data_IF_198638126144
#
_entry.id   IF_198638126144
#
_cell.length_a   1.000
_cell.length_b   1.000
_cell.length_c   1.000
_cell.angle_alpha   90.00
_cell.angle_beta   90.00
_cell.angle_gamma   90.00
#
_symmetry.space_group_name_H-M   'P 1'
#
loop_
_entity.id
_entity.type
_entity.pdbx_description
1 polymer ?
#
# COMPACT_ATOMS: atom_id res chain seq x y z
N UNK A 1 5.02 18.91 -45.02
CA UNK A 1 4.09 19.08 -44.14
C UNK A 1 5.25 19.55 -42.23
N UNK A 2 4.43 20.58 -41.82
CA UNK A 2 5.77 21.60 -41.30
C UNK A 2 5.44 21.16 -40.23
N UNK A 3 5.90 20.54 -39.07
CA UNK A 3 6.12 20.33 -38.06
C UNK A 3 5.90 22.24 -36.94
N UNK A 4 4.43 21.89 -36.31
CA UNK A 4 4.10 23.23 -35.75
C UNK A 4 4.74 23.00 -34.57
N UNK A 5 5.99 23.71 -34.60
CA UNK A 5 6.66 24.39 -33.29
C UNK A 5 5.91 25.10 -32.14
N UNK A 6 5.04 24.02 -30.88
CA UNK A 6 4.58 24.32 -29.97
C UNK A 6 5.63 25.80 -29.30
N UNK A 7 5.10 27.09 -29.14
CA UNK A 7 5.41 28.54 -28.88
C UNK A 7 6.54 28.31 -27.07
N UNK A 8 6.18 27.35 -26.84
CA UNK A 8 6.35 26.54 -25.34
C UNK A 8 7.60 26.15 -25.17
N UNK A 9 8.02 25.50 -26.48
CA UNK A 9 9.13 24.54 -26.03
C UNK A 9 9.64 23.62 -25.06
N UNK A 10 7.56 22.50 -24.95
CA UNK A 10 7.95 21.41 -23.82
C UNK A 10 7.60 19.94 -24.95
N UNK A 11 8.87 19.46 -24.38
CA UNK A 11 8.84 18.15 -24.95
C UNK A 11 8.24 17.15 -24.18
N UNK A 12 7.11 16.89 -24.88
CA UNK A 12 5.85 16.24 -24.27
C UNK A 12 6.69 14.44 -23.55
N UNK A 13 7.78 14.48 -23.50
CA UNK A 13 8.31 13.21 -23.04
C UNK A 13 9.22 13.27 -21.47
N UNK A 14 9.46 14.63 -20.89
CA UNK A 14 10.21 14.60 -19.70
C UNK A 14 9.21 15.12 -18.82
N UNK A 15 9.24 14.89 -17.37
CA UNK A 15 8.11 15.80 -16.03
C UNK A 15 9.15 17.22 -16.22
N UNK A 16 8.67 18.04 -16.09
CA UNK A 16 9.27 19.36 -15.28
C UNK A 16 10.13 19.29 -14.36
N UNK A 17 9.21 18.31 -13.39
CA UNK A 17 9.53 18.18 -12.27
C UNK A 17 9.31 17.03 -11.54
N UNK A 18 10.75 15.35 -10.99
CA UNK A 18 9.96 14.72 -10.38
C UNK A 18 9.49 14.55 -8.95
N UNK A 19 8.31 14.28 -8.35
CA UNK A 19 8.44 14.48 -6.96
C UNK A 19 8.12 13.15 -6.23
N UNK A 20 8.96 12.80 -5.65
CA UNK A 20 9.02 11.31 -5.06
C UNK A 20 8.91 11.47 -3.38
N UNK A 21 7.71 11.00 -3.31
CA UNK A 21 7.64 11.00 -1.42
C UNK A 21 7.15 9.15 -1.32
N UNK A 22 8.20 9.37 -0.40
CA UNK A 22 8.02 8.09 0.63
C UNK A 22 8.11 8.08 2.11
N UNK A 23 6.88 6.98 2.21
CA UNK A 23 6.29 7.38 3.91
C UNK A 23 6.39 5.87 4.49
N UNK A 24 7.26 5.26 5.16
CA UNK A 24 7.74 4.44 5.84
C UNK A 24 7.02 4.44 6.59
N UNK A 25 6.61 2.68 7.08
CA UNK A 25 6.51 2.19 8.34
C UNK A 25 6.98 2.65 10.23
N UNK A 26 6.02 2.13 11.02
CA UNK A 26 6.65 2.14 11.92
C UNK A 26 7.74 1.49 12.47
N UNK A 27 8.93 2.01 13.25
CA UNK A 27 9.63 0.96 14.42
C UNK A 27 11.06 0.88 13.31
N UNK A 28 11.21 1.23 12.54
CA UNK A 28 12.60 0.84 11.84
C UNK A 28 13.35 1.56 11.66
N UNK A 29 14.57 1.91 12.61
CA UNK A 29 15.51 2.58 12.56
C UNK A 29 16.36 2.42 11.58
N UNK A 30 17.50 3.26 11.45
CA UNK A 30 18.37 3.27 10.20
C UNK A 30 19.33 2.47 11.26
N UNK A 31 19.65 1.17 11.19
CA UNK A 31 20.27 0.27 11.45
C UNK A 31 20.79 -0.65 10.35
N UNK A 32 22.21 -0.46 10.38
CA UNK A 32 23.72 -1.46 9.82
C UNK A 32 22.95 -3.02 9.62
N UNK A 33 21.61 -3.23 9.97
CA UNK A 33 21.60 -5.05 10.53
C UNK A 33 21.51 -5.67 9.30
N UNK A 34 20.74 -5.06 8.24
CA UNK A 34 19.99 -5.00 7.27
C UNK A 34 18.64 -5.10 7.18
N UNK A 35 18.26 -4.21 8.77
CA UNK A 35 16.20 -4.56 8.76
C UNK A 35 16.21 -3.47 8.17
N UNK A 36 16.15 -2.61 7.40
CA UNK A 36 15.82 -1.20 6.38
C UNK A 36 14.74 -2.20 5.55
N UNK A 37 13.79 -1.34 4.95
CA UNK A 37 12.49 -1.33 4.70
C UNK A 37 12.44 -1.17 3.32
N UNK A 38 11.73 -1.88 2.54
CA UNK A 38 11.64 -1.56 1.31
C UNK A 38 11.33 -0.23 0.91
N UNK A 39 10.59 0.56 1.24
CA UNK A 39 10.37 2.05 1.03
C UNK A 39 11.90 3.16 1.00
N UNK A 40 12.69 2.26 2.49
CA UNK A 40 14.09 3.23 2.18
C UNK A 40 15.06 2.47 1.09
N UNK A 41 15.01 1.05 0.70
CA UNK A 41 15.37 0.76 -0.12
C UNK A 41 15.58 1.83 -1.19
N UNK A 42 14.14 1.79 -1.91
CA UNK A 42 13.62 2.67 -2.86
C UNK A 42 13.87 4.11 -2.80
N UNK A 43 14.11 4.61 -1.87
CA UNK A 43 14.29 6.04 -1.67
C UNK A 43 15.99 6.23 -1.76
N UNK A 44 16.50 5.02 -1.18
CA UNK A 44 18.10 4.99 -1.31
C UNK A 44 18.86 4.59 -2.70
N UNK A 45 17.94 4.55 -3.83
CA UNK A 45 18.18 3.97 -5.35
C UNK A 45 17.75 5.22 -6.11
N UNK A 46 16.83 6.10 -5.20
CA UNK A 46 16.84 7.24 -6.33
C UNK A 46 17.78 7.88 -6.67
N UNK A 47 18.32 8.28 -7.99
CA UNK A 47 18.98 9.15 -8.39
C UNK A 47 18.94 10.76 -7.93
N UNK A 48 19.86 11.18 -6.38
CA UNK A 48 20.02 12.44 -6.23
C UNK A 48 20.88 13.73 -6.70
N UNK A 49 21.16 13.10 -8.31
CA UNK A 49 21.92 13.97 -8.86
C UNK A 49 21.10 14.84 -9.80
N UNK A 50 20.04 14.33 -9.87
CA UNK A 50 19.12 14.53 -11.01
C UNK A 50 18.40 16.38 -10.45
N UNK A 51 18.62 17.29 -11.30
CA UNK A 51 18.10 18.57 -11.03
C UNK A 51 16.85 18.67 -10.94
N UNK A 52 16.16 18.08 -11.77
CA UNK A 52 14.66 18.24 -11.11
C UNK A 52 13.96 17.50 -10.88
N UNK A 53 14.64 16.44 -9.64
CA UNK A 53 14.16 15.38 -8.76
C UNK A 53 13.65 15.99 -7.67
N UNK A 54 12.73 15.93 -6.45
CA UNK A 54 12.81 16.19 -5.42
C UNK A 54 12.40 15.18 -4.86
N UNK A 55 12.76 14.79 -3.64
CA UNK A 55 12.84 13.33 -2.81
C UNK A 55 12.25 14.00 -1.47
N UNK A 56 11.25 12.94 -1.00
CA UNK A 56 10.79 13.21 0.43
C UNK A 56 10.80 11.78 1.31
N UNK A 57 11.44 12.10 2.31
CA UNK A 57 11.32 10.75 3.24
C UNK A 57 10.68 10.98 4.29
N UNK A 58 9.74 10.45 5.01
CA UNK A 58 9.34 10.30 6.31
C UNK A 58 9.08 8.76 6.86
N UNK A 59 9.45 8.75 8.37
CA UNK A 59 9.10 7.95 9.14
C UNK A 59 7.71 7.81 10.23
N UNK A 60 7.57 7.12 10.35
CA UNK A 60 6.14 6.74 11.13
C UNK A 60 7.21 6.15 12.45
N UNK A 61 6.92 7.57 13.84
CA UNK A 61 7.98 7.76 14.68
C UNK A 61 7.10 6.60 15.70
N UNK A 62 6.19 6.00 15.55
CA UNK A 62 5.11 5.53 16.37
C UNK A 62 5.04 3.62 16.44
N UNK A 63 6.71 3.55 17.33
CA UNK A 63 6.92 1.97 17.36
C UNK A 63 5.72 1.48 18.58
N UNK A 64 5.58 0.14 18.01
CA UNK A 64 5.26 -0.86 18.47
C UNK A 64 5.85 -0.86 20.21
N UNK A 65 6.67 -0.58 20.75
CA UNK A 65 7.55 -0.60 22.14
C UNK A 65 6.76 0.78 22.57
N UNK A 66 5.94 1.81 21.93
CA UNK A 66 5.45 2.49 22.69
C UNK A 66 3.92 2.28 23.31
N UNK A 67 3.61 1.27 22.38
CA UNK A 67 2.05 0.43 22.97
C UNK A 67 2.30 -0.59 24.34
N UNK A 68 3.75 -1.15 24.14
CA UNK A 68 3.95 -2.12 25.06
C UNK A 68 4.71 -1.21 26.71
N UNK A 69 5.32 -0.10 26.00
CA UNK A 69 5.53 1.01 26.80
C UNK A 69 4.32 1.63 28.06
N UNK A 70 3.08 1.94 27.03
CA UNK A 70 2.18 2.54 27.64
C UNK A 70 1.40 1.32 28.55
N UNK A 71 1.57 0.33 28.22
CA UNK A 71 0.67 -0.68 29.02
C UNK A 71 1.17 -1.58 30.44
N UNK A 72 2.64 -0.81 30.55
CA UNK A 72 3.58 -0.95 31.68
C UNK A 72 3.48 0.31 32.87
N UNK A 73 2.89 1.73 32.24
CA UNK A 73 2.10 2.64 33.43
C UNK A 73 1.35 2.22 34.16
N UNK A 74 1.61 2.40 35.70
CA UNK A 74 0.00 1.76 36.72
C UNK A 74 -1.25 2.53 36.38
N UNK A 75 -2.00 1.43 36.09
CA UNK A 75 -3.62 1.81 35.98
C UNK A 75 -3.81 3.24 36.46
N UNK A 76 -3.75 4.34 36.04
CA UNK A 76 -4.76 5.78 36.76
C UNK A 76 -6.20 5.45 35.85
N UNK A 77 -6.96 6.22 36.24
CA UNK A 77 -8.31 5.95 36.27
C UNK A 77 -8.81 6.68 34.37
N UNK A 78 -7.72 7.12 33.70
CA UNK A 78 -7.92 7.29 32.14
C UNK A 78 -8.23 6.42 30.87
N UNK A 79 -8.78 6.27 30.01
CA UNK A 79 -9.05 5.25 29.10
C UNK A 79 -8.17 5.28 27.98
N UNK A 80 -6.79 4.52 28.64
CA UNK A 80 -5.69 4.41 27.58
C UNK A 80 -5.44 4.04 26.10
N UNK A 81 -7.41 4.02 26.08
CA UNK A 81 -7.06 3.36 24.37
C UNK A 81 -7.65 4.73 23.88
N UNK A 82 -8.36 5.60 24.84
CA UNK A 82 -8.32 6.99 23.62
C UNK A 82 -7.37 8.21 23.24
N UNK A 83 -6.54 7.68 24.40
CA UNK A 83 -5.14 9.03 24.53
C UNK A 83 -4.27 8.11 23.38
N UNK A 84 -4.07 6.77 23.33
CA UNK A 84 -3.50 5.84 22.17
C UNK A 84 -4.03 6.49 20.82
N UNK A 85 -5.37 6.13 20.80
CA UNK A 85 -6.23 6.52 19.72
C UNK A 85 -5.68 8.05 18.83
N UNK A 86 -5.75 9.31 19.76
CA UNK A 86 -5.45 10.45 19.56
C UNK A 86 -4.16 10.76 19.04
N UNK A 87 -3.72 10.15 20.03
CA UNK A 87 -2.06 9.97 19.43
C UNK A 87 -1.33 9.94 18.21
N UNK A 88 -1.72 8.54 17.92
CA UNK A 88 -1.81 8.22 16.74
C UNK A 88 -3.02 9.10 15.32
N UNK A 89 -3.85 8.98 15.33
CA UNK A 89 -4.53 10.41 14.71
C UNK A 89 -3.65 11.88 14.89
N UNK A 90 -3.13 12.63 15.59
CA UNK A 90 -1.94 13.43 15.95
C UNK A 90 -1.41 13.14 14.79
N UNK A 91 -0.44 11.88 15.11
CA UNK A 91 0.46 11.91 14.11
C UNK A 91 0.65 11.55 13.00
N UNK A 92 -0.40 11.16 12.14
CA UNK A 92 -1.19 10.90 11.14
C UNK A 92 -1.23 11.72 10.25
N UNK A 93 -2.02 12.89 11.24
CA UNK A 93 -2.43 14.06 10.88
C UNK A 93 -0.97 14.69 10.28
N UNK A 94 -0.57 15.11 11.14
CA UNK A 94 1.35 15.87 10.74
C UNK A 94 1.85 14.94 9.44
N UNK A 95 1.91 13.88 9.03
CA UNK A 95 2.50 12.86 8.23
C UNK A 95 1.47 13.74 6.75
N UNK A 96 0.81 13.67 6.56
CA UNK A 96 -0.36 13.88 5.91
C UNK A 96 0.28 15.16 5.17
N UNK A 97 0.23 16.22 6.27
CA UNK A 97 -0.10 17.36 6.00
C UNK A 97 1.85 17.25 5.91
N UNK A 98 2.39 17.22 6.42
CA UNK A 98 3.91 17.58 5.89
C UNK A 98 4.13 17.05 4.32
N UNK A 99 3.92 15.88 3.97
CA UNK A 99 4.12 15.54 2.19
C UNK A 99 3.14 16.45 1.53
N UNK A 100 1.92 17.17 2.22
CA UNK A 100 0.91 18.16 1.39
C UNK A 100 1.88 19.53 1.08
N UNK A 101 2.80 20.02 2.15
CA UNK A 101 3.63 20.84 1.97
C UNK A 101 4.46 21.26 1.68
N UNK A 102 5.33 19.68 1.65
CA UNK A 102 6.07 18.78 0.72
C UNK A 102 5.68 19.53 -0.93
N UNK A 103 4.43 19.10 -1.19
CA UNK A 103 4.39 19.23 -2.81
C UNK A 103 3.65 20.58 -2.77
N UNK A 104 3.40 21.42 -2.00
CA UNK A 104 3.11 22.72 -2.40
C UNK A 104 3.85 23.87 -2.52
N UNK A 105 5.31 23.62 -1.87
CA UNK A 105 6.64 23.87 -2.15
C UNK A 105 7.38 23.81 -3.86
N UNK A 106 6.81 22.55 -4.02
CA UNK A 106 7.86 22.03 -5.04
C UNK A 106 6.99 21.76 -6.53
N UNK A 107 5.98 21.92 -6.25
CA UNK A 107 5.10 21.75 -7.49
C UNK A 107 5.20 22.20 -8.70
N UNK A 108 4.90 21.86 -9.95
CA UNK A 108 5.04 23.21 -11.08
C UNK A 108 4.20 22.29 -12.18
N UNK A 109 3.45 23.41 -13.59
CA UNK A 109 3.19 22.54 -14.60
C UNK A 109 3.97 21.60 -14.87
N UNK A 110 3.36 20.67 -15.23
CA UNK A 110 4.16 19.48 -16.15
C UNK A 110 4.57 18.37 -15.03
N UNK A 111 5.01 18.24 -13.89
CA UNK A 111 5.43 17.91 -12.34
C UNK A 111 4.71 16.45 -12.59
N UNK A 112 5.10 15.49 -12.33
CA UNK A 112 5.14 13.90 -11.76
C UNK A 112 5.16 14.01 -10.31
N UNK A 113 4.14 13.23 -9.69
CA UNK A 113 3.95 12.99 -8.30
C UNK A 113 4.51 11.40 -8.61
N UNK A 114 5.06 10.98 -7.60
CA UNK A 114 4.98 9.22 -7.30
C UNK A 114 5.17 9.05 -5.77
N UNK A 115 4.35 8.72 -5.33
CA UNK A 115 4.17 8.09 -4.23
C UNK A 115 4.70 6.52 -3.26
N UNK A 116 5.09 6.75 -2.61
CA UNK A 116 5.37 4.77 -1.98
C UNK A 116 4.73 5.20 -0.39
N UNK A 117 4.63 4.14 0.19
CA UNK A 117 4.14 3.49 1.53
C UNK A 117 4.07 2.28 1.68
N UNK A 118 4.53 1.89 2.95
CA UNK A 118 4.53 0.68 3.96
C UNK A 118 3.82 0.76 5.00
N UNK A 119 3.19 0.07 4.79
CA UNK A 119 2.04 -0.30 6.68
C UNK A 119 1.11 0.67 6.30
N UNK A 120 1.07 1.29 7.38
CA UNK A 120 0.69 3.10 7.76
C UNK A 120 1.20 3.73 7.30
N UNK A 121 2.19 4.18 6.47
CA UNK A 121 2.89 4.82 5.52
C UNK A 121 2.23 4.79 4.17
N UNK A 122 1.87 3.52 3.80
CA UNK A 122 1.03 3.22 2.62
C UNK A 122 -0.57 4.19 2.70
N UNK A 123 -1.07 3.91 3.86
CA UNK A 123 -2.22 4.40 4.22
C UNK A 123 -1.78 5.98 4.18
N UNK A 124 -1.07 6.48 4.98
CA UNK A 124 -0.47 8.19 4.67
C UNK A 124 -0.50 8.22 3.41
N UNK A 125 -0.22 7.40 2.37
CA UNK A 125 0.21 7.84 1.20
C UNK A 125 -1.25 7.70 0.20
N UNK A 126 -2.25 6.92 0.57
CA UNK A 126 -3.38 6.77 -0.16
C UNK A 126 -4.30 8.13 0.18
N UNK A 127 -4.03 8.38 1.77
CA UNK A 127 -5.15 9.61 2.35
C UNK A 127 -4.24 10.94 1.25
N UNK A 128 -3.14 10.89 1.30
CA UNK A 128 -2.74 12.20 0.31
C UNK A 128 -3.03 12.03 -1.10
N UNK A 129 -3.04 11.21 -1.57
CA UNK A 129 -3.25 11.18 -3.02
C UNK A 129 -5.04 11.56 -3.00
N UNK A 130 -5.81 10.98 -1.84
CA UNK A 130 -7.57 11.52 -2.40
C UNK A 130 -7.35 12.88 -1.89
N UNK A 131 -6.27 13.50 -0.66
CA UNK A 131 -6.66 14.83 -0.61
C UNK A 131 -6.20 15.89 -1.62
N UNK A 132 -5.12 15.33 -2.41
CA UNK A 132 -4.90 15.81 -3.85
C UNK A 132 -6.07 15.85 -5.14
N UNK A 133 -7.00 14.69 -4.81
CA UNK A 133 -7.79 14.59 -5.62
C UNK A 133 -9.11 15.48 -5.81
N UNK A 134 -9.53 15.69 -4.44
CA UNK A 134 -10.52 16.10 -4.34
C UNK A 134 -10.22 17.72 -3.74
N UNK A 135 -9.61 17.63 -2.57
CA UNK A 135 -8.90 19.35 -2.30
C UNK A 135 -8.33 20.12 -3.23
N UNK A 136 -7.09 19.21 -3.99
CA UNK A 136 -6.05 20.17 -4.61
C UNK A 136 -5.23 20.23 -3.91
N UNK A 137 -4.18 20.98 -4.60
CA UNK A 137 -3.03 21.66 -4.42
C UNK A 137 -3.38 23.01 -3.82
N UNK A 138 -2.42 23.53 -2.97
CA UNK A 138 -2.50 25.26 -2.55
C UNK A 138 -0.80 25.60 -3.40
N UNK A 139 -1.11 26.77 -3.16
CA UNK A 139 0.46 27.21 -3.86
C UNK A 139 1.12 27.63 -2.86
N UNK A 140 2.42 27.73 -2.57
CA UNK A 140 3.43 27.57 -1.51
C UNK A 140 3.34 29.10 -0.73
N UNK A 141 2.90 29.69 -2.04
CA UNK A 141 2.91 31.03 -0.70
C UNK A 141 1.68 31.41 0.07
N UNK A 142 0.93 30.33 0.46
CA UNK A 142 -0.05 30.38 0.93
C UNK A 142 -0.16 29.07 2.50
N UNK A 143 1.16 28.36 2.42
CA UNK A 143 1.30 27.33 3.74
C UNK A 143 0.53 27.53 4.69
N UNK A 144 0.17 28.73 5.18
CA UNK A 144 -0.56 29.11 6.28
C UNK A 144 -2.04 28.75 7.23
N UNK A 145 -2.43 28.50 5.01
CA UNK A 145 -3.67 28.57 5.17
C UNK A 145 -4.07 26.65 4.73
N UNK A 146 -2.90 25.88 4.80
CA UNK A 146 -3.04 24.18 4.85
C UNK A 146 -3.98 24.19 5.44
N UNK A 147 -3.95 24.40 7.73
CA UNK A 147 -4.81 23.98 8.11
C UNK A 147 -6.26 23.62 7.67
N UNK A 148 -6.53 25.35 6.72
CA UNK A 148 -8.41 25.32 6.63
C UNK A 148 -8.52 24.55 5.49
N UNK A 149 -7.89 23.95 4.60
CA UNK A 149 -7.72 23.14 3.47
C UNK A 149 -8.41 21.72 4.06
N UNK A 150 -7.54 21.30 4.90
CA UNK A 150 -7.00 20.12 6.06
C UNK A 150 -8.45 19.88 6.41
N UNK A 151 -9.27 21.17 7.43
CA UNK A 151 -10.09 20.86 7.92
C UNK A 151 -11.75 20.40 7.20
N UNK A 152 -11.39 21.58 5.55
CA UNK A 152 -12.45 21.38 4.92
C UNK A 152 -12.45 19.84 4.05
N UNK A 153 -11.21 19.51 3.77
CA UNK A 153 -11.44 17.82 3.64
C UNK A 153 -11.93 16.97 4.37
N UNK A 154 -11.27 17.09 5.50
CA UNK A 154 -11.43 15.82 6.56
C UNK A 154 -13.65 16.17 6.73
N UNK A 155 -13.71 17.21 6.90
CA UNK A 155 -15.31 17.66 7.11
C UNK A 155 -16.35 17.21 5.92
N UNK A 156 -15.67 17.45 4.59
CA UNK A 156 -16.03 16.47 3.48
C UNK A 156 -16.18 14.95 3.74
N UNK A 157 -14.65 14.90 3.91
CA UNK A 157 -14.07 13.13 4.05
C UNK A 157 -15.57 12.08 4.81
N UNK A 158 -15.44 12.87 6.29
CA UNK A 158 -15.96 12.21 7.32
C UNK A 158 -17.97 12.32 7.37
N UNK A 159 -17.87 13.83 6.55
CA UNK A 159 -19.88 13.84 6.43
C UNK A 159 -20.86 13.19 6.67
N UNK A 160 -21.69 12.99 7.15
CA UNK A 160 -22.95 11.76 7.51
C UNK A 160 -23.56 11.84 5.52
N UNK A 161 -23.93 11.24 5.24
CA UNK A 161 -24.84 11.16 4.16
C UNK A 161 -25.98 12.25 4.21
N UNK A 162 -26.42 12.86 2.94
CA UNK A 162 -27.42 13.98 3.33
C UNK A 162 -26.97 15.72 3.40
N UNK A 163 -27.37 16.41 4.08
CA UNK A 163 -27.44 17.85 3.84
C UNK A 163 -25.85 17.88 4.40
N UNK A 164 -25.85 17.29 5.56
CA UNK A 164 -23.76 17.61 5.95
C UNK A 164 -22.82 17.09 5.13
N UNK A 165 -22.87 16.27 4.29
CA UNK A 165 -22.22 16.34 2.85
C UNK A 165 -22.19 16.91 2.02
N UNK A 166 -23.58 17.50 1.72
CA UNK A 166 -23.35 18.65 0.46
C UNK A 166 -22.99 20.00 1.38
N UNK A 167 -23.11 20.42 2.69
CA UNK A 167 -22.99 21.27 2.91
C UNK A 167 -21.30 21.26 3.01
N UNK A 168 -20.70 20.17 3.54
CA UNK A 168 -19.42 20.02 3.51
C UNK A 168 -18.84 20.11 2.32
N UNK A 169 -19.03 19.41 0.95
CA UNK A 169 -18.76 19.90 -0.47
C UNK A 169 -18.85 20.96 -0.66
N UNK A 170 -20.03 21.80 -0.33
CA UNK A 170 -20.14 23.29 -1.11
C UNK A 170 -18.68 24.17 -0.40
N UNK A 171 -18.78 23.95 1.02
CA UNK A 171 -17.35 24.60 1.43
C UNK A 171 -15.90 24.07 1.01
N UNK A 172 -15.58 22.47 0.89
CA UNK A 172 -14.96 22.15 0.32
C UNK A 172 -14.50 22.32 -1.32
N UNK A 173 -15.70 22.69 -2.01
CA UNK A 173 -14.96 23.09 -3.47
C UNK A 173 -15.16 24.59 -3.54
N UNK A 174 -15.43 25.39 -2.28
CA UNK A 174 -15.04 26.83 -1.99
C UNK A 174 -13.68 27.47 -2.07
N UNK A 175 -12.86 26.39 -0.83
CA UNK A 175 -12.09 25.67 -0.35
C UNK A 175 -10.75 25.75 -1.94
N UNK A 176 -10.83 24.77 -2.17
CA UNK A 176 -10.36 24.29 -3.10
C UNK A 176 -10.35 25.46 -4.67
N UNK A 177 -11.37 25.64 -5.35
CA UNK A 177 -11.59 27.20 -5.97
C UNK A 177 -11.00 28.15 -5.77
N UNK A 178 -10.68 28.40 -4.44
CA UNK A 178 -10.37 29.46 -4.25
C UNK A 178 -9.02 30.17 -3.86
N UNK A 179 -8.48 28.73 -3.32
CA UNK A 179 -6.69 28.70 -2.76
C UNK A 179 -6.07 27.45 -3.65
N UNK A 180 -6.78 26.67 -3.70
CA UNK A 180 -5.88 25.73 -4.54
C UNK A 180 -5.88 25.40 -6.07
N UNK A 181 -4.87 24.50 -6.96
CA UNK A 181 -4.60 24.11 -8.33
C UNK A 181 -4.80 22.94 -8.81
N UNK A 182 -5.29 22.30 -9.19
CA UNK A 182 -5.50 20.99 -9.71
C UNK A 182 -4.21 20.73 -10.17
N UNK A 183 -3.03 19.80 -9.17
CA UNK A 183 -1.78 18.96 -9.52
C UNK A 183 -2.08 18.13 -10.77
N UNK A 184 -3.25 17.62 -11.32
CA UNK A 184 -3.65 16.45 -12.06
C UNK A 184 -3.58 15.55 -11.30
N UNK A 185 -3.20 14.25 -11.74
CA UNK A 185 -3.54 12.93 -10.92
C UNK A 185 -1.87 12.23 -10.57
N UNK A 186 -1.88 11.86 -9.28
CA UNK A 186 -0.39 10.99 -8.73
C UNK A 186 -0.48 10.12 -10.10
N UNK A 187 1.19 10.42 -10.57
CA UNK A 187 1.64 9.47 -11.97
C UNK A 187 1.58 8.18 -10.78
N UNK A 188 2.14 7.46 -9.91
CA UNK A 188 2.20 6.03 -9.52
C UNK A 188 2.35 6.94 -8.15
N UNK A 189 1.42 5.38 -7.39
CA UNK A 189 1.43 5.08 -6.17
C UNK A 189 1.54 3.82 -5.96
N UNK A 190 2.56 3.23 -5.22
CA UNK A 190 3.15 1.80 -5.11
C UNK A 190 2.90 1.98 -3.48
N UNK A 191 2.10 0.75 -3.19
CA UNK A 191 2.23 0.50 -1.62
C UNK A 191 2.85 -0.90 -1.28
N UNK A 192 3.07 -1.16 0.02
CA UNK A 192 3.50 -2.46 0.40
C UNK A 192 2.65 -2.63 1.95
N UNK A 193 1.56 -3.66 1.66
CA UNK A 193 0.45 -4.44 2.84
C UNK A 193 0.16 -2.81 3.65
N UNK A 194 -0.77 -2.55 3.16
CA UNK A 194 -1.43 -1.15 3.53
C UNK A 194 -2.58 -1.72 4.89
N UNK A 195 -2.10 -0.84 6.36
CA UNK A 195 -2.81 -0.99 7.03
C UNK A 195 -3.33 -0.27 7.53
N UNK A 196 -4.89 0.21 8.52
CA UNK A 196 -5.13 0.97 8.97
C UNK A 196 -4.41 1.74 10.35
N UNK A 197 -4.64 2.96 9.98
CA UNK A 197 -3.25 4.04 10.88
C UNK A 197 -4.25 4.26 11.98
N UNK A 198 -5.60 4.31 11.91
CA UNK A 198 -6.39 5.32 13.22
C UNK A 198 -7.72 4.36 13.38
N UNK A 199 -7.84 4.27 15.11
CA UNK A 199 -9.00 3.82 15.45
C UNK A 199 -10.36 4.83 15.42
N UNK A 200 -10.15 5.80 15.67
CA UNK A 200 -10.79 6.85 15.35
C UNK A 200 -11.71 7.41 14.49
N UNK A 201 -11.03 7.05 12.74
CA UNK A 201 -11.35 6.90 11.71
C UNK A 201 -12.59 5.57 11.54
N UNK A 202 -12.47 4.27 12.50
CA UNK A 202 -13.26 3.20 12.91
C UNK A 202 -15.20 3.91 12.97
N UNK A 203 -15.16 4.75 12.99
CA UNK A 203 -16.71 5.60 13.36
C UNK A 203 -17.32 5.05 12.26
N UNK A 204 -17.97 3.34 12.47
CA UNK A 204 -18.92 2.53 11.29
C UNK A 204 -18.41 2.03 9.93
N UNK A 205 -17.83 0.63 10.43
CA UNK A 205 -17.73 0.04 9.39
C UNK A 205 -18.24 -0.60 8.17
N UNK A 206 -19.70 0.03 8.32
CA UNK A 206 -21.03 0.18 7.60
C UNK A 206 -21.39 1.67 6.78
N UNK A 207 -20.16 2.81 7.26
CA UNK A 207 -20.50 3.91 6.14
C UNK A 207 -19.62 3.91 4.78
N UNK A 208 -19.65 4.23 4.20
CA UNK A 208 -19.09 4.03 2.76
C UNK A 208 -17.84 4.84 2.50
N UNK A 209 -16.91 5.05 3.60
CA UNK A 209 -16.02 5.93 4.24
C UNK A 209 -14.46 5.32 3.48
N UNK A 210 -14.71 4.20 2.98
CA UNK A 210 -13.16 3.85 2.16
C UNK A 210 -12.17 4.92 1.59
N UNK A 211 -11.10 4.41 1.71
CA UNK A 211 -10.23 6.04 1.28
C UNK A 211 -9.42 5.14 -0.45
N UNK A 212 -10.20 5.98 -1.26
CA UNK A 212 -10.33 5.52 -3.06
C UNK A 212 -9.51 6.57 -3.47
N UNK A 213 -8.51 6.35 -3.37
CA UNK A 213 -7.37 7.14 -4.01
C UNK A 213 -6.95 7.08 -5.65
N UNK A 214 -7.17 8.03 -6.81
CA UNK A 214 -7.51 8.12 -8.15
C UNK A 214 -5.84 8.04 -8.76
N UNK A 215 -4.91 7.56 -8.63
CA UNK A 215 -3.70 7.54 -9.28
C UNK A 215 -3.94 7.21 -11.18
N UNK A 216 -2.85 7.82 -11.48
CA UNK A 216 -2.86 6.74 -13.18
C UNK A 216 -2.44 5.19 -13.32
N UNK A 217 -1.52 5.01 -12.41
CA UNK A 217 -1.21 3.54 -11.92
C UNK A 217 -1.32 3.30 -10.45
N UNK A 218 -1.59 2.37 -9.71
CA UNK A 218 -1.48 2.07 -8.27
C UNK A 218 -0.84 -0.03 -8.56
N UNK A 219 0.05 -0.06 -7.68
CA UNK A 219 0.51 -1.06 -7.21
C UNK A 219 0.36 -1.38 -5.50
N UNK A 220 -0.22 -2.40 -5.28
CA UNK A 220 0.34 -2.98 -3.61
C UNK A 220 0.19 -4.18 -3.78
N UNK A 221 1.68 -3.98 -3.57
CA UNK A 221 1.89 -5.97 -2.93
C UNK A 221 1.44 -5.88 -1.50
N UNK A 222 0.67 -7.72 -1.15
CA UNK A 222 -0.18 -7.65 0.12
C UNK A 222 0.58 -9.04 0.42
N UNK A 223 0.40 -9.05 2.03
CA UNK A 223 0.60 -10.24 2.87
C UNK A 223 -0.16 -11.32 2.89
N UNK A 224 0.36 -12.29 2.77
CA UNK A 224 -0.93 -13.62 2.86
C UNK A 224 -0.85 -14.44 4.09
N UNK A 225 0.58 -13.96 4.82
CA UNK A 225 1.19 -15.14 5.62
C UNK A 225 0.63 -14.11 6.81
N UNK A 226 0.35 -12.69 7.22
CA UNK A 226 0.11 -11.92 8.39
C UNK A 226 -0.77 -12.13 8.83
N UNK A 227 -0.73 -12.61 10.21
CA UNK A 227 -1.29 -13.62 11.51
C UNK A 227 -2.79 -12.33 12.64
N UNK A 228 -1.65 -11.24 12.56
CA UNK A 228 -1.86 -10.60 13.52
C UNK A 228 -3.36 -9.38 13.74
N UNK A 229 -3.86 -9.58 14.61
CA UNK A 229 -5.50 -9.16 14.60
C UNK A 229 -5.23 -7.58 14.12
N UNK A 230 -4.59 -6.68 14.36
CA UNK A 230 -4.73 -5.16 14.02
C UNK A 230 -4.37 -5.06 12.59
N UNK A 231 -3.47 -5.57 12.30
CA UNK A 231 -2.94 -5.60 10.86
C UNK A 231 -3.99 -5.99 9.57
N UNK A 232 -5.29 -5.80 9.61
CA UNK A 232 -6.33 -6.25 8.51
C UNK A 232 -5.54 -4.92 7.32
N UNK A 233 -5.45 -5.60 5.96
CA UNK A 233 -5.04 -5.03 4.80
C UNK A 233 -6.26 -3.84 4.38
N UNK A 234 -5.95 -2.91 4.00
CA UNK A 234 -6.59 -2.37 3.11
C UNK A 234 -6.86 -2.86 1.99
N UNK A 235 -7.41 -3.26 1.16
CA UNK A 235 -7.69 -4.23 -0.15
C UNK A 235 -7.98 -2.65 -1.06
N UNK A 236 -7.90 -3.22 -2.32
CA UNK A 236 -9.04 -2.56 -3.79
C UNK A 236 -10.46 -2.84 -3.22
N UNK A 237 -11.18 -2.41 -3.65
CA UNK A 237 -12.49 -3.49 -3.93
C UNK A 237 -12.51 -4.14 -5.12
N UNK A 238 -12.81 -5.42 -4.54
CA UNK A 238 -12.72 -6.42 -5.58
C UNK A 238 -13.37 -6.29 -6.47
N UNK A 239 -13.19 -6.01 -7.94
CA UNK A 239 -14.32 -6.31 -9.44
C UNK A 239 -14.97 -7.32 -9.17
N UNK A 240 -16.51 -7.33 -9.27
CA UNK A 240 -17.60 -7.95 -9.07
C UNK A 240 -17.34 -9.40 -9.79
N UNK A 241 -17.19 -10.72 -8.57
CA UNK A 241 -17.09 -11.76 -9.58
C UNK A 241 -18.49 -11.96 -10.53
N UNK A 242 -18.94 -12.13 -11.53
CA UNK A 242 -20.30 -12.44 -12.29
C UNK A 242 -20.97 -11.18 -12.41
N UNK A 243 -20.63 -10.51 -13.59
CA UNK A 243 -21.19 -9.71 -14.50
C UNK A 243 -22.22 -8.57 -13.51
N UNK A 244 -21.84 -8.52 -12.14
CA UNK A 244 -21.80 -6.83 -11.55
C UNK A 244 -21.07 -6.02 -11.98
N UNK A 245 -21.65 -4.89 -12.68
CA UNK A 245 -20.69 -3.44 -12.77
C UNK A 245 -19.67 -3.18 -11.88
N UNK A 246 -18.22 -3.07 -11.87
CA UNK A 246 -17.66 -2.84 -11.33
C UNK A 246 -17.78 -1.64 -10.52
N UNK A 247 -17.89 -1.18 -9.63
CA UNK A 247 -17.83 -0.07 -9.31
C UNK A 247 -17.02 1.00 -9.96
N UNK A 248 -17.51 1.88 -10.90
CA UNK A 248 -16.68 2.86 -11.63
C UNK A 248 -16.10 3.70 -10.43
N UNK A 249 -14.69 4.06 -10.51
CA UNK A 249 -14.18 4.30 -9.81
C UNK A 249 -14.26 6.03 -9.38
N UNK A 250 -14.72 6.91 -9.03
CA UNK A 250 -15.13 8.11 -8.55
C UNK A 250 -13.57 8.63 -8.66
N UNK A 251 -13.13 9.34 -9.97
CA UNK A 251 -12.07 10.05 -10.29
C UNK A 251 -12.91 11.43 -9.90
N UNK A 252 -12.02 12.14 -9.23
CA UNK A 252 -12.87 13.49 -8.95
C UNK A 252 -12.49 14.44 -9.88
N UNK A 253 -14.07 14.85 -10.29
CA UNK A 253 -14.15 16.10 -11.62
C UNK A 253 -12.58 16.83 -12.13
N UNK A 254 -12.84 17.33 -10.75
CA UNK A 254 -11.40 18.06 -10.56
C UNK A 254 -10.36 17.91 -10.99
N UNK A 255 -9.46 16.72 -10.85
CA UNK A 255 -8.53 16.05 -10.93
C UNK A 255 -8.67 15.59 -12.30
N UNK A 256 -9.89 15.16 -12.81
CA UNK A 256 -9.54 14.75 -14.08
C UNK A 256 -9.82 15.93 -14.86
N UNK A 257 -10.32 16.88 -14.81
CA UNK A 257 -10.45 18.06 -15.31
C UNK A 257 -8.77 18.85 -15.51
N UNK A 258 -8.11 18.71 -14.15
CA UNK A 258 -6.76 19.48 -14.30
C UNK A 258 -6.16 18.38 -14.69
N UNK A 259 -5.95 17.07 -14.98
CA UNK A 259 -5.10 15.93 -15.75
C UNK A 259 -5.43 17.05 -17.24
N UNK A 260 -6.65 16.89 -18.15
CA UNK A 260 -6.66 16.64 -19.22
C UNK A 260 -6.46 18.55 -19.73
N UNK A 261 -6.16 19.22 -18.94
CA UNK A 261 -5.72 20.52 -19.17
C UNK A 261 -3.81 20.53 -19.11
N UNK A 262 -3.37 19.92 -18.02
CA UNK A 262 -1.64 19.61 -18.09
C UNK A 262 -1.56 18.45 -19.63
N UNK A 263 -1.99 17.67 -19.84
CA UNK A 263 -1.92 16.59 -20.50
C UNK A 263 -2.59 17.38 -22.13
N UNK A 264 -3.53 18.11 -22.45
CA UNK A 264 -3.91 18.63 -23.83
C UNK A 264 -4.85 17.79 -23.98
N UNK A 265 -5.28 16.74 -23.95
CA UNK A 265 -6.24 15.65 -23.81
C UNK A 265 -7.92 15.98 -23.96
N UNK A 266 -8.28 15.93 -24.50
CA UNK A 266 -9.73 16.74 -23.97
C UNK A 266 -10.79 15.67 -23.48
N UNK A 267 -10.17 14.89 -23.15
CA UNK A 267 -11.06 13.86 -22.13
C UNK A 267 -10.02 12.36 -21.97
N UNK A 268 -9.41 12.44 -20.57
CA UNK A 268 -8.50 11.31 -20.14
C UNK A 268 -9.52 10.19 -19.86
N UNK A 269 -10.50 9.34 -20.69
CA UNK A 269 -10.85 8.13 -20.39
C UNK A 269 -10.00 7.53 -18.98
N UNK A 270 -9.47 7.85 -17.89
CA UNK A 270 -9.10 7.10 -16.77
C UNK A 270 -9.25 6.06 -15.96
N UNK A 271 -9.38 4.95 -17.06
CA UNK A 271 -9.01 3.96 -16.71
C UNK A 271 -8.25 3.72 -15.90
N UNK A 272 -8.01 3.58 -14.81
CA UNK A 272 -6.44 3.58 -13.93
C UNK A 272 -6.04 2.36 -13.70
N UNK A 273 -4.97 2.06 -13.90
CA UNK A 273 -4.25 0.39 -14.05
C UNK A 273 -3.36 0.25 -12.46
N UNK A 274 -4.35 -0.35 -11.95
CA UNK A 274 -4.65 -0.43 -10.83
C UNK A 274 -4.07 -2.35 -10.97
N UNK A 275 -3.46 -2.50 -9.88
CA UNK A 275 -2.83 -3.77 -9.82
C UNK A 275 -2.71 -4.19 -8.20
N UNK A 276 -3.21 -5.02 -7.79
CA UNK A 276 -2.97 -5.83 -6.28
C UNK A 276 -2.79 -7.22 -6.10
N UNK A 277 -1.55 -7.30 -5.54
CA UNK A 277 -0.62 -8.77 -5.84
C UNK A 277 -0.04 -9.27 -4.57
N UNK A 278 -0.51 -10.72 -4.48
CA UNK A 278 -0.02 -11.00 -3.02
C UNK A 278 0.65 -11.74 -3.22
N UNK A 279 1.84 -11.63 -2.06
CA UNK A 279 3.20 -12.51 -2.17
C UNK A 279 3.33 -13.12 -0.47
N UNK A 280 4.29 -13.97 -0.75
CA UNK A 280 4.62 -15.54 0.73
C UNK A 280 5.48 -14.26 1.55
N UNK A 281 4.95 -14.65 3.03
CA UNK A 281 5.55 -14.19 3.90
C UNK A 281 5.02 -13.27 5.06
N UNK A 282 5.13 -12.93 6.42
CA UNK A 282 4.36 -11.49 6.73
C UNK A 282 4.26 -10.51 6.55
N UNK A 283 3.71 -9.40 7.19
CA UNK A 283 4.06 -7.99 7.01
C UNK A 283 5.10 -7.34 6.62
N UNK A 284 6.61 -8.02 7.24
CA UNK A 284 7.70 -7.38 7.16
C UNK A 284 8.58 -8.12 5.82
N UNK A 285 8.41 -9.46 5.98
CA UNK A 285 8.45 -10.32 4.51
C UNK A 285 8.12 -9.47 3.45
N UNK A 286 6.91 -8.95 3.25
CA UNK A 286 6.81 -7.83 2.08
C UNK A 286 6.85 -6.34 1.73
N UNK A 287 7.14 -6.01 3.21
CA UNK A 287 7.51 -4.37 3.38
C UNK A 287 8.94 -4.28 3.74
N UNK A 288 9.85 -5.36 4.09
CA UNK A 288 10.97 -5.24 4.71
C UNK A 288 10.78 -5.16 5.95
N UNK A 289 12.14 -4.80 6.78
CA UNK A 289 12.15 -4.82 8.09
C UNK A 289 12.44 -5.99 9.46
N UNK A 290 12.99 -6.78 8.71
CA UNK A 290 13.38 -8.16 9.26
C UNK A 290 15.05 -8.35 9.50
N UNK A 291 15.59 -8.04 10.16
CA UNK A 291 17.18 -8.22 9.91
C UNK A 291 17.78 -9.30 9.68
N UNK A 292 19.04 -9.16 8.66
CA UNK A 292 19.29 -10.57 8.18
C UNK A 292 20.18 -9.82 6.58
N UNK A 293 21.38 -10.45 6.80
CA UNK A 293 22.61 -10.33 6.11
C UNK A 293 22.43 -11.15 4.89
N UNK A 294 21.55 -11.97 5.04
CA UNK A 294 21.35 -12.70 3.57
C UNK A 294 19.92 -12.57 2.74
N UNK A 295 19.92 -12.78 1.80
CA UNK A 295 18.32 -12.54 0.60
C UNK A 295 17.11 -12.79 1.31
N UNK A 296 16.11 -11.67 1.08
CA UNK A 296 15.45 -12.07 1.84
C UNK A 296 13.67 -11.83 1.20
N UNK A 297 13.08 -12.67 1.83
CA UNK A 297 11.75 -12.98 0.97
C UNK A 297 11.17 -11.76 0.63
N UNK A 298 11.69 -9.99 0.99
CA UNK A 298 11.18 -9.09 0.65
C UNK A 298 11.60 -8.27 -0.37
N UNK A 299 13.06 -9.12 -0.63
CA UNK A 299 13.36 -8.54 -1.97
C UNK A 299 12.55 -9.12 -3.30
N UNK A 300 11.39 -9.88 -3.18
CA UNK A 300 10.90 -10.07 -4.83
C UNK A 300 9.31 -8.64 -4.69
N UNK A 301 8.99 -8.68 -3.65
CA UNK A 301 8.03 -7.18 -3.73
C UNK A 301 8.90 -6.31 -4.46
N UNK A 302 10.29 -6.03 -3.62
CA UNK A 302 11.11 -4.96 -3.85
C UNK A 302 11.18 -4.78 -4.92
N UNK A 303 11.55 -5.81 -5.90
CA UNK A 303 11.93 -6.07 -7.20
C UNK A 303 11.13 -5.52 -8.36
N UNK A 304 10.07 -6.17 -7.71
CA UNK A 304 8.35 -6.39 -8.45
C UNK A 304 8.02 -4.08 -8.44
N UNK A 305 7.96 -3.67 -7.47
CA UNK A 305 7.51 -2.30 -6.93
C UNK A 305 7.93 -1.74 -7.80
N UNK A 306 9.84 -1.66 -7.51
CA UNK A 306 10.96 -1.03 -8.71
C UNK A 306 10.95 -1.05 -10.06
N UNK A 307 10.72 -2.47 -11.04
CA UNK A 307 10.02 -2.29 -12.00
C UNK A 307 8.71 -2.01 -12.51
N UNK A 308 8.02 -2.00 -11.63
CA UNK A 308 6.52 -1.45 -12.13
C UNK A 308 6.42 0.21 -11.95
N UNK A 309 7.53 0.95 -11.17
CA UNK A 309 7.60 2.19 -10.75
C UNK A 309 8.87 2.77 -12.28
N UNK A 310 10.05 1.98 -13.03
CA UNK A 310 10.01 2.18 -13.81
C UNK A 310 9.63 2.23 -15.38
N UNK A 311 8.70 1.47 -15.38
CA UNK A 311 7.71 0.85 -16.27
C UNK A 311 6.59 2.08 -16.28
N UNK A 312 6.60 2.87 -15.25
CA UNK A 312 5.52 4.25 -14.90
C UNK A 312 6.88 5.16 -14.92
N UNK A 313 7.70 5.17 -15.91
CA UNK A 313 8.94 6.32 -16.16
C UNK A 313 9.55 7.00 -14.70
N UNK A 314 9.42 6.02 -13.82
CA UNK A 314 10.74 6.99 -12.82
C UNK A 314 11.78 6.23 -12.83
N UNK A 315 12.81 6.91 -13.39
CA UNK A 315 14.31 6.65 -12.83
C UNK A 315 15.13 6.30 -11.89
N UNK A 316 15.58 5.70 -11.89
CA UNK A 316 16.80 5.18 -10.23
C UNK A 316 18.55 5.30 -10.47
N UNK A 317 18.98 5.49 -9.70
CA UNK A 317 20.59 5.66 -10.53
C UNK A 317 20.80 3.92 -10.55
N UNK A 318 21.42 3.47 -11.23
CA UNK A 318 21.37 2.41 -12.15
C UNK A 318 22.93 1.51 -10.58
N UNK A 319 23.74 2.28 -10.49
CA UNK A 319 24.61 1.92 -9.20
C UNK A 319 23.89 1.80 -8.04
N UNK A 320 22.98 2.31 -7.42
CA UNK A 320 22.03 1.42 -6.38
C UNK A 320 21.09 0.90 -6.45
N UNK A 321 20.39 0.91 -8.16
CA UNK A 321 19.74 -0.59 -8.20
C UNK A 321 20.43 -1.44 -8.33
N UNK A 322 21.68 -1.68 -8.67
CA UNK A 322 22.37 -3.00 -8.60
C UNK A 322 22.74 -3.03 -7.39
N UNK A 323 23.54 -2.57 -6.71
CA UNK A 323 23.44 -2.58 -5.36
C UNK A 323 22.34 -2.91 -4.20
N UNK A 324 21.14 -2.95 -4.50
CA UNK A 324 19.75 -3.75 -3.83
C UNK A 324 19.55 -4.88 -4.45
N UNK A 325 20.20 -5.37 -6.10
CA UNK A 325 19.69 -6.48 -6.47
C UNK A 325 18.81 -6.13 -7.15
N UNK A 326 18.12 -4.65 -7.46
CA UNK A 326 17.44 -4.49 -8.74
C UNK A 326 17.77 -4.06 -10.01
N UNK A 327 16.80 -4.25 -11.37
CA UNK A 327 17.18 -3.97 -12.26
C UNK A 327 16.57 -3.32 -13.08
N UNK A 328 16.93 -2.80 -14.34
CA UNK A 328 15.87 -1.76 -15.35
C UNK A 328 15.53 -3.16 -16.36
N UNK A 329 14.39 -2.92 -16.21
CA UNK A 329 13.13 -4.38 -16.79
C UNK A 329 13.46 -3.75 -18.47
N UNK A 330 13.46 -2.34 -18.70
CA UNK A 330 13.59 -2.14 -20.29
C UNK A 330 15.47 -2.23 -20.71
N UNK A 331 15.95 -2.56 -20.19
CA UNK A 331 17.69 -2.94 -20.21
C UNK A 331 18.33 -4.12 -20.22
N UNK A 332 17.53 -4.66 -18.88
CA UNK A 332 18.25 -5.74 -18.99
C UNK A 332 17.28 -7.02 -17.96
N UNK A 333 17.52 -8.40 -17.61
CA UNK A 333 16.76 -9.09 -16.96
C UNK A 333 17.37 -9.24 -15.88
N UNK A 334 16.13 -9.76 -14.66
CA UNK A 334 16.57 -9.79 -13.43
C UNK A 334 17.25 -11.02 -12.82
N UNK A 335 18.25 -10.96 -12.84
CA UNK A 335 18.89 -11.85 -11.72
C UNK A 335 18.25 -13.30 -11.12
N UNK A 336 17.83 -14.29 -11.53
CA UNK A 336 18.02 -15.36 -11.13
C UNK A 336 18.15 -16.38 -9.82
N UNK A 337 19.20 -15.81 -9.69
CA UNK A 337 20.35 -16.30 -8.10
C UNK A 337 19.51 -15.77 -7.27
N UNK A 338 19.16 -14.13 -7.39
CA UNK A 338 18.66 -13.56 -6.24
C UNK A 338 17.51 -14.13 -6.37
N UNK A 339 16.64 -14.12 -7.22
CA UNK A 339 15.16 -14.42 -7.38
C UNK A 339 14.98 -16.01 -6.44
N UNK A 340 15.72 -16.85 -7.10
CA UNK A 340 15.61 -18.03 -6.26
C UNK A 340 15.80 -18.11 -4.82
N UNK A 341 16.99 -17.25 -4.38
CA UNK A 341 17.01 -17.21 -2.63
C UNK A 341 16.14 -16.28 -2.30
N UNK A 342 15.17 -15.80 -2.78
CA UNK A 342 14.27 -14.80 -1.97
C UNK A 342 13.25 -15.93 -1.98
N UNK A 343 12.67 -16.66 -2.78
CA UNK A 343 12.09 -17.91 -3.32
C UNK A 343 12.65 -18.51 -1.90
N UNK A 344 13.86 -19.35 -1.48
CA UNK A 344 13.86 -20.22 -0.51
C UNK A 344 14.31 -19.35 0.60
N UNK A 345 14.58 -18.15 0.85
CA UNK A 345 14.76 -17.26 2.21
C UNK A 345 13.36 -17.51 3.28
N UNK A 346 14.06 -17.22 4.11
CA UNK A 346 13.17 -18.11 5.56
C UNK A 346 11.63 -16.86 5.51
N UNK A 347 10.93 -17.51 5.64
CA UNK A 347 9.87 -16.22 6.04
C UNK A 347 9.33 -16.48 7.86
N UNK A 348 8.95 -15.38 7.99
CA UNK A 348 9.05 -14.85 9.56
C UNK A 348 7.71 -15.12 10.04
N UNK A 349 6.97 -15.17 10.89
CA UNK A 349 5.74 -15.77 11.90
C UNK A 349 6.06 -14.52 12.88
N UNK A 350 5.64 -13.47 13.24
CA UNK A 350 5.32 -11.94 13.37
C UNK A 350 4.81 -12.99 14.93
N UNK A 351 4.09 -13.87 15.08
CA UNK A 351 3.22 -14.36 16.74
C UNK A 351 3.96 -15.66 17.08
N UNK A 352 5.37 -15.91 16.54
CA UNK A 352 6.64 -17.46 16.82
C UNK A 352 7.14 -16.32 17.82
N UNK A 353 7.78 -16.86 19.42
CA UNK A 353 8.56 -16.59 20.03
C UNK A 353 9.82 -16.44 19.31
N UNK A 354 10.07 -17.05 18.52
CA UNK A 354 11.62 -17.35 17.58
C UNK A 354 11.82 -16.14 17.18
N UNK A 355 11.36 -15.45 16.86
CA UNK A 355 11.70 -14.86 15.59
C UNK A 355 11.49 -13.00 15.87
N UNK A 356 10.16 -12.70 16.89
CA UNK A 356 9.58 -11.20 16.93
C UNK A 356 10.48 -11.02 18.39
N UNK A 357 10.37 -9.70 18.06
CA UNK A 357 10.84 -9.05 20.01
C UNK A 357 9.87 -9.80 20.83
N UNK A 358 10.48 -10.54 21.70
CA UNK A 358 9.64 -11.49 22.97
C UNK A 358 8.50 -10.83 23.75
N UNK A 359 8.73 -9.11 24.30
CA UNK A 359 7.80 -8.54 24.23
C UNK A 359 6.74 -8.23 23.63
N UNK A 360 7.14 -8.18 22.69
CA UNK A 360 6.20 -7.64 21.07
C UNK A 360 4.98 -8.60 20.79
N UNK A 361 5.50 -10.45 20.90
CA UNK A 361 5.19 -11.35 20.62
C UNK A 361 4.32 -12.14 21.67
N UNK A 362 4.56 -11.45 22.95
CA UNK A 362 3.54 -11.60 24.02
C UNK A 362 2.82 -10.69 24.30
N UNK A 363 2.71 -9.39 24.22
CA UNK A 363 1.48 -8.45 23.62
C UNK A 363 0.58 -8.84 22.59
N UNK A 364 1.37 -9.34 21.59
CA UNK A 364 0.33 -9.60 20.38
C UNK A 364 -1.02 -11.02 20.55
N UNK A 365 -0.34 -11.78 21.31
CA UNK A 365 -1.04 -12.95 21.74
C UNK A 365 -2.06 -12.60 23.01
N UNK A 366 -1.49 -12.12 23.85
CA UNK A 366 -2.75 -11.31 24.86
C UNK A 366 -3.47 -10.75 24.10
N UNK A 367 -3.35 -9.66 22.83
CA UNK A 367 -4.37 -9.43 22.08
C UNK A 367 -5.25 -10.29 21.54
N UNK A 368 -4.68 -10.86 20.77
CA UNK A 368 -5.62 -12.28 20.40
C UNK A 368 -7.16 -13.23 21.25
N UNK A 369 -6.85 -12.41 22.44
CA UNK A 369 -7.17 -13.17 24.13
C UNK A 369 -8.71 -12.09 23.64
N UNK A 370 -8.54 -10.65 23.68
CA UNK A 370 -9.38 -10.01 23.35
C UNK A 370 -10.31 -9.84 22.75
N UNK A 371 -11.90 -9.75 22.66
CA UNK A 371 -13.43 -9.62 22.20
C UNK A 371 -12.83 -8.66 21.14
N UNK A 372 -12.29 -8.64 19.86
CA UNK A 372 -12.41 -7.44 18.54
C UNK A 372 -13.10 -8.38 17.58
N UNK A 373 -13.77 -7.43 16.69
CA UNK A 373 -14.59 -7.94 15.54
C UNK A 373 -13.36 -8.40 14.91
N UNK A 374 -13.63 -9.44 14.00
CA UNK A 374 -12.37 -9.75 12.93
C UNK A 374 -13.33 -10.71 12.10
N UNK A 375 -12.72 -10.61 10.21
CA UNK A 375 -13.40 -11.79 9.38
C UNK A 375 -12.35 -13.05 10.14
N UNK A 376 -12.77 -14.10 9.50
CA UNK A 376 -12.62 -14.98 9.96
C UNK A 376 -12.82 -16.29 8.85
N UNK A 377 -11.76 -16.60 8.35
CA UNK A 377 -11.78 -17.72 6.94
C UNK A 377 -11.83 -19.17 7.85
N UNK A 378 -13.24 -19.78 7.23
CA UNK A 378 -13.76 -21.39 7.35
C UNK A 378 -12.45 -21.98 6.36
N UNK A 379 -12.41 -23.72 6.31
CA UNK A 379 -11.96 -24.24 5.75
C UNK A 379 -12.12 -24.67 4.06
N UNK A 380 -13.29 -23.97 3.96
CA UNK A 380 -14.18 -23.87 2.76
C UNK A 380 -13.84 -22.82 1.78
N UNK A 381 -12.74 -21.76 2.68
CA UNK A 381 -12.72 -20.35 2.05
C UNK A 381 -13.99 -19.08 2.40
N UNK A 382 -14.72 -19.56 3.04
CA UNK A 382 -15.99 -18.35 3.53
C UNK A 382 -15.19 -17.96 4.32
N UNK A 383 -15.76 -16.63 4.35
CA UNK A 383 -15.07 -15.22 5.44
C UNK A 383 -16.36 -15.08 6.42
N UNK A 384 -16.14 -15.24 7.35
CA UNK A 384 -17.01 -14.76 8.81
C UNK A 384 -16.51 -13.99 9.65
N UNK A 385 -17.64 -12.96 10.08
CA UNK A 385 -17.36 -12.01 11.09
C UNK A 385 -17.62 -12.98 12.61
N UNK A 386 -16.13 -13.30 13.28
CA UNK A 386 -16.02 -13.63 14.61
C UNK A 386 -15.29 -12.46 16.01
N UNK A 387 -16.28 -12.33 16.72
CA UNK A 387 -15.44 -11.58 18.14
C UNK A 387 -14.77 -12.84 19.14
N UNK A 388 -14.12 -13.64 18.84
CA UNK A 388 -13.13 -14.67 19.66
C UNK A 388 -12.27 -15.09 19.06
N UNK A 389 -11.36 -15.96 19.52
CA UNK A 389 -10.03 -16.57 18.94
C UNK A 389 -9.72 -17.20 18.06
N UNK A 390 -8.83 -16.70 17.06
CA UNK A 390 -8.22 -17.42 15.52
C UNK A 390 -6.95 -17.73 15.79
N UNK A 391 -6.39 -18.39 17.04
CA UNK A 391 -5.60 -19.29 17.25
C UNK A 391 -4.15 -18.54 16.57
N UNK A 392 -3.92 -17.95 15.55
CA UNK A 392 -2.84 -17.19 14.39
C UNK A 392 -3.59 -17.48 13.33
N UNK A 393 -4.67 -17.66 12.87
CA UNK A 393 -5.47 -18.02 10.94
C UNK A 393 -4.82 -16.48 10.22
N UNK A 394 -4.18 -16.25 9.58
CA UNK A 394 -3.84 -15.77 8.49
C UNK A 394 -4.68 -15.16 7.86
N UNK A 395 -4.79 -14.28 6.90
CA UNK A 395 -5.85 -13.48 6.45
C UNK A 395 -6.54 -14.01 5.19
N UNK A 396 -7.95 -14.09 4.95
CA UNK A 396 -8.98 -14.06 4.42
C UNK A 396 -8.29 -13.11 2.84
N UNK A 397 -8.41 -14.16 1.83
CA UNK A 397 -7.98 -14.02 0.66
C UNK A 397 -9.30 -13.61 -0.36
N UNK A 398 -9.37 -12.59 -1.07
CA UNK A 398 -10.36 -12.27 -1.67
C UNK A 398 -10.54 -13.48 -3.21
N UNK A 399 -11.76 -13.57 -3.36
CA UNK A 399 -11.79 -14.73 -4.79
C UNK A 399 -11.25 -14.82 -5.87
N UNK A 400 -11.23 -13.16 -6.19
CA UNK A 400 -9.99 -12.70 -7.34
C UNK A 400 -8.91 -12.59 -7.01
N UNK A 401 -8.28 -12.77 -6.35
CA UNK A 401 -6.94 -12.65 -5.59
C UNK A 401 -6.05 -13.11 -6.78
N UNK A 402 -4.46 -12.35 -7.30
CA UNK A 402 -3.83 -12.45 -7.86
C UNK A 402 -2.89 -12.83 -7.11
N UNK A 403 -1.85 -13.72 -6.89
CA UNK A 403 -0.67 -14.11 -6.64
C UNK A 403 0.61 -14.24 -7.60
N UNK A 404 1.32 -14.05 -7.26
CA UNK A 404 2.76 -14.13 -7.29
C UNK A 404 3.37 -15.37 -7.46
N UNK A 405 3.86 -15.40 -8.26
CA UNK A 405 4.89 -17.38 -8.88
C UNK A 405 5.42 -17.67 -8.02
N UNK A 406 5.98 -16.65 -7.26
CA UNK A 406 7.08 -16.98 -5.98
C UNK A 406 6.44 -17.78 -4.77
N UNK A 407 4.93 -17.34 -4.67
CA UNK A 407 3.74 -18.35 -3.59
C UNK A 407 4.10 -19.71 -4.29
N UNK A 408 3.18 -20.09 -5.71
CA UNK A 408 3.90 -20.88 -6.13
C UNK A 408 4.88 -21.93 -5.71
N UNK A 409 6.17 -21.42 -6.01
CA UNK A 409 7.59 -21.90 -5.92
C UNK A 409 7.69 -22.05 -4.95
N UNK A 410 7.32 -21.66 -4.04
CA UNK A 410 7.62 -21.95 -2.08
C UNK A 410 6.56 -23.02 -2.28
N UNK A 411 5.33 -23.15 -2.60
CA UNK A 411 4.44 -24.18 -2.52
C UNK A 411 4.85 -25.08 -3.02
N UNK A 412 6.08 -25.79 -3.76
CA UNK A 412 6.62 -26.37 -4.42
C UNK A 412 7.71 -26.66 -3.65
N UNK A 413 9.06 -26.00 -3.54
CA UNK A 413 9.88 -26.19 -2.39
C UNK A 413 10.09 -26.74 -1.32
N UNK A 414 9.15 -26.05 -0.73
CA UNK A 414 9.43 -26.37 0.74
C UNK A 414 7.28 -26.96 1.50
N UNK A 415 7.57 -27.89 1.65
CA UNK A 415 6.71 -29.05 2.34
C UNK A 415 5.70 -29.04 3.25
N UNK A 416 6.46 -28.09 4.36
CA UNK A 416 5.40 -27.57 5.55
C UNK A 416 4.91 -25.98 5.30
N UNK A 417 5.37 -25.42 4.37
CA UNK A 417 5.02 -24.00 3.52
C UNK A 417 3.18 -24.48 3.29
N UNK A 418 2.23 -24.35 4.28
CA UNK A 418 0.66 -24.43 3.32
C UNK A 418 -0.44 -23.20 4.32
N UNK A 419 -0.58 -22.43 3.52
CA UNK A 419 -1.14 -21.20 4.18
C UNK A 419 -2.63 -21.85 3.45
N UNK A 420 -3.54 -21.93 4.57
CA UNK A 420 -4.80 -22.29 4.90
C UNK A 420 -5.66 -21.44 4.03
N UNK A 421 -5.50 -20.27 3.49
CA UNK A 421 -6.11 -19.41 3.21
C UNK A 421 -5.72 -19.31 1.52
N UNK A 422 -5.23 -20.27 1.22
CA UNK A 422 -5.48 -20.41 -0.18
C UNK A 422 -6.07 -22.03 -0.34
N UNK A 423 -6.76 -22.62 0.56
CA UNK A 423 -7.43 -24.03 0.67
C UNK A 423 -6.00 -24.70 1.21
N UNK A 424 -5.14 -24.55 1.24
CA UNK A 424 -4.03 -25.55 1.72
C UNK A 424 -3.98 -25.45 3.56
N UNK A 425 -4.03 -26.12 4.12
CA UNK A 425 -4.17 -26.41 5.48
C UNK A 425 -4.71 -27.39 6.39
N UNK A 426 -5.15 -28.74 7.25
CA UNK A 426 -5.08 -29.17 7.90
C UNK A 426 -6.15 -30.67 6.34
N UNK A 427 -5.31 -30.48 6.04
CA UNK A 427 -5.53 -32.18 5.02
C UNK A 427 -5.20 -33.16 5.71
N UNK A 428 -5.62 -34.36 6.42
CA UNK A 428 -4.15 -35.32 7.00
C UNK A 428 -4.31 -37.04 6.29
N UNK A 429 -5.20 -37.02 5.86
CA UNK A 429 -5.31 -37.76 4.52
C UNK A 429 -4.62 -37.71 3.40
N UNK A 430 -4.03 -38.73 2.95
CA UNK A 430 -3.79 -39.20 1.56
C UNK A 430 -4.44 -38.66 0.53
N UNK A 431 -5.65 -39.00 0.52
CA UNK A 431 -6.75 -38.69 -0.69
C UNK A 431 -6.91 -36.94 -0.65
N UNK A 432 -7.25 -36.55 0.82
CA UNK A 432 -6.87 -35.06 0.66
C UNK A 432 -5.20 -34.32 0.33
N UNK A 433 -4.32 -35.21 0.33
CA UNK A 433 -2.97 -34.53 0.13
C UNK A 433 -3.27 -34.76 -1.20
N UNK A 434 -3.89 -35.50 -2.10
CA UNK A 434 -3.38 -35.81 -4.17
C UNK A 434 -4.72 -34.30 -4.04
N UNK A 435 -5.79 -34.15 -3.11
CA UNK A 435 -6.95 -33.34 -3.24
C UNK A 435 -6.57 -31.92 -3.45
N UNK A 436 -5.40 -31.66 -2.71
CA UNK A 436 -4.27 -30.59 -2.21
C UNK A 436 -3.67 -30.20 -3.49
N UNK A 437 -2.61 -31.04 -4.42
CA UNK A 437 -2.16 -30.93 -5.48
C UNK A 437 -2.84 -30.77 -6.47
N UNK A 438 -4.37 -31.14 -6.67
CA UNK A 438 -4.95 -30.75 -7.62
C UNK A 438 -5.70 -29.47 -7.13
N UNK A 439 -5.33 -28.51 -6.35
CA UNK A 439 -6.17 -27.88 -6.09
C UNK A 439 -5.26 -26.80 -6.30
N UNK A 440 -3.63 -27.01 -6.18
CA UNK A 440 -2.69 -26.35 -7.04
C UNK A 440 -2.84 -26.05 -8.58
N UNK A 441 -3.43 -27.13 -9.24
CA UNK A 441 -3.99 -27.28 -10.64
C UNK A 441 -4.66 -26.49 -10.98
N UNK A 442 -5.76 -25.80 -10.33
CA UNK A 442 -6.86 -25.01 -10.61
C UNK A 442 -6.54 -23.37 -10.64
N UNK A 443 -5.01 -23.23 -10.58
CA UNK A 443 -4.66 -21.90 -10.40
C UNK A 443 -4.50 -21.95 -12.38
N UNK A 444 -4.64 -21.17 -12.30
CA UNK A 444 -4.58 -20.16 -14.08
C UNK A 444 -3.46 -18.95 -14.48
N UNK A 445 -2.29 -19.24 -14.89
CA UNK A 445 -1.39 -18.27 -15.00
C UNK A 445 -2.26 -16.54 -15.83
N UNK A 446 -1.85 -15.42 -15.65
CA UNK A 446 -2.59 -14.74 -16.27
C UNK A 446 -1.81 -13.22 -16.76
N UNK A 447 -0.67 -13.82 -16.19
CA UNK A 447 0.25 -12.24 -16.71
C UNK A 447 1.82 -13.24 -17.22
N UNK A 448 2.60 -12.32 -18.33
CA UNK A 448 3.35 -12.47 -18.65
C UNK A 448 4.67 -11.34 -18.87
N UNK A 449 5.85 -11.38 -18.63
CA UNK A 449 6.69 -10.31 -18.39
C UNK A 449 7.36 -10.36 -17.14
N UNK A 450 9.11 -10.68 -17.00
CA UNK A 450 9.62 -10.41 -16.11
C UNK A 450 9.59 -11.06 -14.58
N UNK A 451 8.92 -9.74 -13.80
CA UNK A 451 8.41 -10.67 -12.52
C UNK A 451 7.52 -10.25 -12.07
N UNK A 452 6.26 -10.25 -13.17
CA UNK A 452 5.02 -10.22 -13.40
C UNK A 452 4.52 -11.38 -13.93
N UNK A 453 4.81 -12.34 -12.89
CA UNK A 453 3.79 -13.77 -13.30
C UNK A 453 3.05 -13.90 -11.84
N UNK A 454 1.50 -13.53 -12.42
CA UNK A 454 0.30 -13.91 -11.90
C UNK A 454 -0.46 -14.97 -11.82
N UNK A 455 -0.76 -15.55 -10.85
CA UNK A 455 -1.85 -16.58 -10.61
C UNK A 455 -3.30 -16.21 -10.35
N UNK A 456 -4.24 -16.92 -10.95
CA UNK A 456 -5.49 -16.51 -10.12
C UNK A 456 -6.20 -17.78 -10.18
N UNK A 457 -6.70 -18.19 -9.23
CA UNK A 457 -8.15 -19.27 -8.67
C UNK A 457 -9.00 -19.64 -9.37
N UNK A 458 -9.44 -20.27 -10.44
CA UNK A 458 -10.44 -20.53 -11.63
C UNK A 458 -11.22 -21.04 -10.26
N UNK A 459 -12.49 -20.28 -10.31
CA UNK A 459 -13.52 -21.07 -9.67
C UNK A 459 -14.35 -22.14 -10.17
N UNK A 460 -14.25 -23.15 -8.50
CA UNK A 460 -14.38 -24.33 -9.21
C UNK A 460 -15.56 -24.64 -9.84
N UNK A 461 -15.90 -25.47 -11.11
CA UNK A 461 -16.95 -25.02 -11.95
C UNK A 461 -17.89 -25.99 -11.31
N UNK A 462 -19.42 -25.45 -10.86
CA UNK A 462 -20.25 -25.99 -9.95
C UNK A 462 -21.04 -25.50 -9.37
N UNK A 463 -22.12 -24.93 -10.14
CA UNK A 463 -23.32 -24.14 -9.59
C UNK A 463 -23.52 -22.28 -9.86
#
# INVERSE_FOLDING_TARGET
MSKEIDPCGCNDTEPTRELVLCFDGTGNTFRADGSETNILKIFRMLDRTKDNRYCYYQRTDVTAGSFASLAYQPFTNLPTKRIVDQALATSFNEHVISGYRFLARRWVPGSRIYLFGFSRGAYTARFLNEMLDYAGLISADNEETIPFVWEAFIRYKFADAGKERDDAEASLRLSRETMCRSPGLVHFLGLFDTVNSVAEFNRDVSKDNDIQPSPKIMRHAVSIDEKRIKFQPVLFDPPPIGGMKARTHHVSTWAANGEAIISGLPHPVVKGDFEEVYFAGDHSDVGGGWPSLKTKASQIPLMWMVQEAIMADLTFDPIQLKKHGCFDPRIEDYDPDIVQAAEQAEIHDSLGYDFGRGLEVLFWRMMEYMPFKRPKVSPDGEVHETRWHGRGFRRPLPPAAKIHSSVLHRLHYDPEYKPYNLGMGNKGTAKEQDDEQREIGQWRRIAHGKLCEYWVKLPRNGK
#
